data_IF_950814709092
#
_entry.id   IF_950814709092
#
_cell.length_a   1.000
_cell.length_b   1.000
_cell.length_c   1.000
_cell.angle_alpha   90.00
_cell.angle_beta   90.00
_cell.angle_gamma   90.00
#
_symmetry.space_group_name_H-M   'P 1'
#
loop_
_entity.id
_entity.type
_entity.pdbx_description
1 polymer ?
#
# COMPACT_ATOMS: atom_id res chain seq x y z
N UNK A 1 -4.77 -4.44 33.59
CA UNK A 1 -5.79 -3.31 33.07
C UNK A 1 -5.60 -2.14 32.23
N UNK A 2 -5.10 -2.98 31.00
CA UNK A 2 -4.48 -1.74 29.69
C UNK A 2 -5.73 -0.55 29.38
N UNK A 3 -5.92 0.18 30.03
CA UNK A 3 -7.00 1.39 29.57
C UNK A 3 -6.21 1.68 28.13
N UNK A 4 -7.70 1.35 27.24
CA UNK A 4 -7.60 1.84 25.75
C UNK A 4 -7.57 3.29 26.24
N UNK A 5 -6.43 4.20 25.93
CA UNK A 5 -6.58 5.57 26.24
C UNK A 5 -7.60 6.26 24.38
N UNK A 6 -8.27 6.85 24.65
CA UNK A 6 -9.55 7.74 23.44
C UNK A 6 -8.57 8.72 23.64
N UNK A 7 -8.32 9.64 22.08
CA UNK A 7 -8.12 10.67 22.48
C UNK A 7 -9.09 11.62 21.18
N UNK A 8 -9.61 12.53 21.42
CA UNK A 8 -10.33 13.11 20.30
C UNK A 8 -9.40 13.57 19.11
N UNK A 9 -9.65 13.21 17.82
CA UNK A 9 -9.07 13.54 16.48
C UNK A 9 -9.50 14.40 15.89
N UNK A 10 -8.69 15.31 15.15
CA UNK A 10 -9.23 16.46 14.59
C UNK A 10 -10.42 16.53 13.45
N UNK A 11 -11.20 17.06 13.05
CA UNK A 11 -11.91 17.15 12.15
C UNK A 11 -10.77 17.27 10.55
N UNK A 12 -11.49 15.90 9.72
CA UNK A 12 -10.49 15.90 8.61
C UNK A 12 -11.57 16.18 7.69
N UNK A 13 -11.51 16.72 6.25
CA UNK A 13 -13.08 16.88 5.63
C UNK A 13 -11.87 16.53 4.14
N UNK A 14 -12.28 15.77 2.92
CA UNK A 14 -11.69 15.17 1.77
C UNK A 14 -13.01 15.40 0.53
N UNK A 15 -12.35 15.96 -0.46
CA UNK A 15 -13.12 16.32 -1.51
C UNK A 15 -12.43 16.18 -3.13
N UNK A 16 -12.85 15.86 -3.76
CA UNK A 16 -12.40 16.10 -5.23
C UNK A 16 -12.97 15.51 -6.53
N UNK A 17 -12.93 16.26 -7.40
CA UNK A 17 -13.87 15.83 -8.95
C UNK A 17 -13.16 14.22 -9.08
N UNK A 18 -14.03 13.46 -9.82
CA UNK A 18 -13.65 11.90 -10.44
C UNK A 18 -14.51 12.53 -12.12
N UNK A 19 -13.79 11.34 -12.48
CA UNK A 19 -14.63 11.36 -14.08
C UNK A 19 -13.88 9.42 -14.54
N UNK A 20 -15.06 9.17 -15.18
CA UNK A 20 -15.09 7.71 -15.57
C UNK A 20 -15.37 7.48 -16.99
N UNK A 21 -15.02 6.85 -18.23
CA UNK A 21 -15.18 7.11 -19.23
C UNK A 21 -16.62 6.18 -19.58
N UNK A 22 -16.80 5.42 -20.78
CA UNK A 22 -17.91 4.81 -20.56
C UNK A 22 -17.70 3.24 -20.97
N UNK A 23 -17.49 2.24 -19.82
CA UNK A 23 -17.22 0.99 -19.54
C UNK A 23 -17.33 -0.20 -20.79
N UNK A 24 -18.27 0.44 -21.97
CA UNK A 24 -18.95 -0.21 -23.26
C UNK A 24 -17.95 -0.07 -23.89
N UNK A 25 -16.65 0.96 -23.93
CA UNK A 25 -15.56 0.88 -24.82
C UNK A 25 -14.28 0.13 -24.54
N UNK A 26 -13.69 -0.44 -26.28
CA UNK A 26 -12.55 -0.91 -25.71
C UNK A 26 -11.59 -0.36 -24.49
N UNK A 27 -11.45 0.79 -24.55
CA UNK A 27 -11.02 1.68 -23.18
C UNK A 27 -11.79 2.23 -22.63
N UNK A 28 -11.43 1.82 -21.33
CA UNK A 28 -12.44 2.70 -20.29
C UNK A 28 -10.99 3.54 -19.52
N UNK A 29 -11.25 4.66 -18.84
CA UNK A 29 -9.95 5.21 -18.21
C UNK A 29 -11.13 5.84 -16.69
N UNK A 30 -10.38 5.58 -15.82
CA UNK A 30 -10.88 6.49 -14.54
C UNK A 30 -9.90 7.20 -13.91
N UNK A 31 -9.69 8.26 -13.97
CA UNK A 31 -9.31 9.27 -12.98
C UNK A 31 -9.90 10.19 -11.43
N UNK A 32 -9.12 10.23 -10.60
CA UNK A 32 -10.01 10.93 -9.37
C UNK A 32 -8.81 11.87 -9.03
N UNK A 33 -8.99 13.07 -8.50
CA UNK A 33 -7.79 13.36 -7.73
C UNK A 33 -8.79 14.72 -6.85
N UNK A 34 -8.05 14.44 -5.53
CA UNK A 34 -8.78 14.53 -4.26
C UNK A 34 -7.98 15.03 -3.10
N UNK A 35 -8.59 16.67 -2.41
CA UNK A 35 -7.36 16.96 -1.73
C UNK A 35 -8.28 17.20 -0.22
N UNK A 36 -7.74 16.83 0.80
CA UNK A 36 -8.17 16.70 2.01
C UNK A 36 -7.12 18.06 3.09
N UNK A 37 -8.02 18.35 3.84
CA UNK A 37 -7.32 19.57 4.98
C UNK A 37 -7.98 19.50 6.73
N UNK A 38 -6.93 19.18 7.06
CA UNK A 38 -7.03 19.79 8.83
C UNK A 38 -6.53 20.90 9.44
N UNK A 39 -7.17 21.28 10.11
CA UNK A 39 -6.32 22.76 11.01
C UNK A 39 -5.58 22.22 11.41
N UNK A 40 -4.76 21.59 12.22
CA UNK A 40 -3.35 21.13 13.00
C UNK A 40 -2.73 20.05 12.09
N UNK A 41 -3.55 19.54 10.74
CA UNK A 41 -2.81 18.13 9.75
C UNK A 41 -2.58 19.08 8.81
N UNK A 42 -2.64 20.01 8.45
CA UNK A 42 -2.43 20.55 7.01
C UNK A 42 -3.23 20.24 6.09
N UNK A 43 -2.57 20.33 4.90
CA UNK A 43 -2.98 19.30 3.54
C UNK A 43 -2.24 18.02 2.89
N UNK A 44 -3.40 17.63 2.54
CA UNK A 44 -2.93 16.11 1.74
C UNK A 44 -3.52 16.17 0.53
N UNK A 45 -3.54 15.37 -0.23
CA UNK A 45 -3.88 14.93 -1.66
C UNK A 45 -3.85 13.62 -2.01
N UNK A 46 -4.99 12.61 -2.89
CA UNK A 46 -4.47 11.46 -3.37
C UNK A 46 -4.99 12.00 -4.55
N UNK A 47 -4.11 11.20 -5.68
CA UNK A 47 -4.37 11.21 -7.25
C UNK A 47 -4.68 9.70 -7.36
N UNK A 48 -5.48 9.41 -8.12
CA UNK A 48 -6.14 8.18 -8.50
C UNK A 48 -5.93 8.20 -10.19
N UNK A 49 -5.43 6.87 -10.84
CA UNK A 49 -5.83 6.94 -12.30
C UNK A 49 -6.07 5.13 -12.63
N UNK A 50 -7.06 4.85 -13.39
CA UNK A 50 -7.58 3.53 -13.53
C UNK A 50 -7.39 3.73 -15.38
N UNK A 51 -6.49 2.24 -15.73
CA UNK A 51 -7.21 2.14 -16.93
C UNK A 51 -7.44 0.57 -17.82
N UNK A 52 -8.67 0.00 -17.94
CA UNK A 52 -8.91 -1.10 -18.88
C UNK A 52 -9.07 -1.19 -20.16
N UNK A 53 -8.29 -1.81 -20.78
CA UNK A 53 -7.86 -1.88 -21.92
C UNK A 53 -8.47 -3.52 -22.86
N UNK A 54 -9.31 -3.61 -23.78
CA UNK A 54 -9.57 -4.57 -24.44
C UNK A 54 -9.70 -4.54 -25.70
N UNK A 55 -8.12 -4.56 -26.31
CA UNK A 55 -8.13 -4.69 -27.87
C UNK A 55 -8.84 -6.18 -28.39
N UNK A 56 -8.65 -6.88 -27.78
CA UNK A 56 -9.65 -7.78 -28.13
C UNK A 56 -10.50 -8.27 -27.04
N UNK A 57 -11.37 -8.87 -27.63
CA UNK A 57 -12.29 -9.84 -26.72
C UNK A 57 -11.45 -11.22 -25.68
N UNK A 58 -10.13 -11.58 -26.50
CA UNK A 58 -9.96 -13.04 -25.40
C UNK A 58 -8.95 -12.09 -24.15
N UNK A 59 -8.37 -10.65 -24.55
CA UNK A 59 -7.30 -9.74 -23.97
C UNK A 59 -8.17 -8.81 -23.06
N UNK A 60 -7.37 -8.68 -21.68
CA UNK A 60 -7.94 -7.66 -21.05
C UNK A 60 -6.60 -7.37 -20.40
N UNK A 61 -6.58 -5.73 -20.10
CA UNK A 61 -5.36 -4.92 -19.62
C UNK A 61 -5.77 -4.36 -18.56
N UNK A 62 -5.30 -4.31 -17.34
CA UNK A 62 -5.83 -3.18 -16.45
C UNK A 62 -4.83 -2.70 -15.50
N UNK A 63 -4.89 -1.64 -15.45
CA UNK A 63 -3.76 -0.54 -14.67
C UNK A 63 -4.24 0.10 -13.94
N UNK A 64 -3.88 0.22 -12.85
CA UNK A 64 -4.17 1.45 -11.56
C UNK A 64 -3.04 1.95 -10.82
N UNK A 65 -3.50 3.13 -11.05
CA UNK A 65 -1.93 3.32 -10.27
C UNK A 65 -2.85 4.81 -9.05
N UNK A 66 -2.32 4.65 -8.38
CA UNK A 66 -2.18 5.74 -6.81
C UNK A 66 -1.06 6.57 -6.07
N UNK A 67 -1.46 7.81 -6.29
CA UNK A 67 -0.40 8.19 -4.87
C UNK A 67 -0.98 9.09 -3.67
N UNK A 68 -1.06 8.89 -2.74
CA UNK A 68 -1.35 9.37 -1.58
C UNK A 68 -0.52 10.40 -0.57
N UNK A 69 -0.73 11.04 -0.65
CA UNK A 69 0.10 12.22 0.84
C UNK A 69 -0.98 12.58 1.48
N UNK A 70 -0.80 11.95 2.51
CA UNK A 70 -1.59 12.23 3.98
C UNK A 70 -1.07 12.18 5.14
N UNK A 71 -1.25 13.70 5.54
CA UNK A 71 -0.38 14.12 7.04
C UNK A 71 -1.11 13.91 8.15
N UNK A 72 -0.95 13.50 9.26
CA UNK A 72 -1.57 12.91 10.55
C UNK A 72 -1.00 14.16 11.39
N UNK A 73 -2.10 14.45 12.44
CA UNK A 73 -1.62 15.72 13.62
C UNK A 73 -1.72 14.60 14.64
N UNK A 74 -0.67 14.32 15.20
CA UNK A 74 -0.63 13.24 16.62
C UNK A 74 -0.50 11.72 15.95
N UNK A 75 0.28 11.28 15.38
CA UNK A 75 0.32 9.92 14.97
C UNK A 75 1.49 10.12 16.47
N UNK A 76 0.97 8.27 17.07
CA UNK A 76 1.33 7.55 17.86
C UNK A 76 2.90 7.21 17.54
N UNK A 77 4.31 7.38 18.00
CA UNK A 77 5.64 7.37 17.24
C UNK A 77 6.26 6.50 18.54
N UNK A 78 6.09 6.43 20.03
CA UNK A 78 6.29 5.25 21.25
C UNK A 78 5.96 5.61 22.47
N UNK A 79 6.63 4.68 23.46
CA UNK A 79 6.01 4.89 25.02
C UNK A 79 7.63 4.96 25.87
N UNK A 80 8.18 6.09 25.82
CA UNK A 80 9.52 6.01 27.12
C UNK A 80 9.36 6.03 27.84
N UNK A 81 9.72 5.10 28.43
CA UNK A 81 9.87 4.99 30.06
C UNK A 81 11.55 5.17 30.92
N UNK A 82 11.49 6.16 31.78
CA UNK A 82 12.36 6.22 32.16
C UNK A 82 12.13 5.71 33.52
N UNK A 83 13.63 6.07 34.77
CA UNK A 83 13.58 5.59 35.95
C UNK A 83 12.30 6.15 37.00
N UNK A 84 11.73 7.07 36.17
CA UNK A 84 10.60 7.99 37.26
C UNK A 84 9.71 8.62 36.83
N UNK A 85 9.35 8.15 35.17
CA UNK A 85 8.36 8.38 34.32
C UNK A 85 8.45 7.89 32.88
N UNK A 86 6.93 7.71 32.49
CA UNK A 86 6.55 7.34 30.84
C UNK A 86 5.89 8.16 30.14
N UNK A 87 6.86 8.37 29.24
CA UNK A 87 6.15 9.64 28.55
C UNK A 87 5.66 8.75 27.15
N UNK A 88 4.50 8.88 26.78
CA UNK A 88 3.81 8.72 25.50
C UNK A 88 3.88 9.88 24.49
N UNK A 89 4.85 9.13 23.64
CA UNK A 89 5.84 10.36 22.07
C UNK A 89 4.55 9.98 21.14
N UNK A 90 4.03 11.14 20.64
CA UNK A 90 3.22 11.68 19.31
C UNK A 90 4.25 12.72 18.83
N UNK A 91 3.88 12.37 17.07
CA UNK A 91 4.38 13.33 16.39
C UNK A 91 3.64 13.75 15.03
N UNK A 92 3.55 14.80 14.55
CA UNK A 92 3.08 15.22 13.50
C UNK A 92 3.81 14.61 12.18
N UNK A 93 2.84 13.73 11.47
CA UNK A 93 3.78 12.85 10.05
C UNK A 93 2.98 13.05 9.04
N UNK A 94 4.02 12.59 7.84
CA UNK A 94 3.31 12.61 6.46
C UNK A 94 3.88 11.05 6.09
N UNK A 95 2.52 10.39 5.72
CA UNK A 95 2.93 9.75 4.40
C UNK A 95 2.37 9.80 3.33
N UNK A 96 3.63 9.68 2.36
CA UNK A 96 3.52 9.36 1.36
C UNK A 96 3.47 8.00 0.46
N UNK A 97 2.19 7.45 0.07
CA UNK A 97 2.40 6.10 -0.82
C UNK A 97 2.12 6.14 -2.62
N UNK A 98 2.80 5.48 -3.23
CA UNK A 98 2.98 5.10 -4.14
C UNK A 98 2.25 3.38 -4.63
N UNK A 99 1.37 3.50 -5.32
CA UNK A 99 0.99 2.28 -5.76
C UNK A 99 0.77 2.02 -7.13
N UNK A 100 0.72 0.90 -7.57
CA UNK A 100 0.65 0.92 -9.32
C UNK A 100 0.01 -1.03 -9.30
N UNK A 101 -1.18 -0.81 -9.78
CA UNK A 101 -1.67 -2.43 -9.72
C UNK A 101 -1.43 -2.63 -11.55
N UNK A 102 -1.24 -4.10 -11.94
CA UNK A 102 -1.13 -4.04 -13.39
C UNK A 102 -1.61 -5.77 -13.42
N UNK A 103 -2.41 -5.88 -14.07
CA UNK A 103 -3.39 -6.94 -14.04
C UNK A 103 -3.37 -7.75 -16.17
N UNK A 104 -3.36 -8.79 -16.35
CA UNK A 104 -3.49 -8.68 -17.65
C UNK A 104 -3.86 -10.54 -17.69
N UNK A 105 -4.91 -10.27 -18.91
CA UNK A 105 -5.79 -11.75 -18.47
C UNK A 105 -6.09 -12.13 -20.37
N UNK A 106 -5.31 -13.03 -20.33
CA UNK A 106 -5.25 -13.30 -21.86
C UNK A 106 -5.35 -15.06 -22.36
N UNK A 107 -6.87 -14.79 -22.84
CA UNK A 107 -6.97 -16.33 -23.31
C UNK A 107 -6.63 -16.21 -24.87
N UNK A 108 -5.27 -17.51 -25.19
CA UNK A 108 -4.97 -17.70 -26.15
C UNK A 108 -5.82 -18.65 -26.90
N UNK A 109 -6.38 -20.14 -26.58
CA UNK A 109 -7.50 -20.49 -26.91
C UNK A 109 -8.16 -20.68 -25.59
N UNK A 110 -9.14 -21.78 -26.19
CA UNK A 110 -9.97 -22.38 -24.70
C UNK A 110 -9.18 -23.07 -23.78
N UNK A 111 -8.09 -23.73 -23.98
CA UNK A 111 -7.15 -24.29 -23.48
C UNK A 111 -6.22 -23.65 -22.89
N UNK A 112 -5.77 -23.03 -23.15
CA UNK A 112 -4.39 -22.15 -23.12
C UNK A 112 -4.69 -20.42 -22.41
N UNK A 113 -4.64 -20.23 -20.98
CA UNK A 113 -4.48 -18.58 -20.82
C UNK A 113 -3.76 -18.47 -19.71
N UNK A 114 -3.09 -17.00 -19.77
CA UNK A 114 -2.22 -16.43 -19.16
C UNK A 114 -2.64 -15.61 -18.11
N UNK A 115 -2.76 -15.34 -17.11
CA UNK A 115 -2.84 -14.77 -15.74
C UNK A 115 -1.69 -13.71 -15.30
N UNK A 116 -1.63 -12.58 -15.48
CA UNK A 116 -0.32 -11.82 -14.77
C UNK A 116 -1.27 -10.35 -13.59
N UNK A 117 -0.70 -11.01 -12.61
CA UNK A 117 -0.66 -9.77 -11.30
C UNK A 117 0.57 -9.55 -10.75
N UNK A 118 0.65 -7.93 -10.70
CA UNK A 118 2.09 -6.85 -10.61
C UNK A 118 1.76 -5.62 -9.78
N UNK A 119 2.38 -5.92 -8.71
CA UNK A 119 1.80 -4.47 -7.80
C UNK A 119 3.19 -4.14 -7.00
N UNK A 120 4.05 -2.86 -7.58
CA UNK A 120 4.77 -2.22 -6.89
C UNK A 120 4.09 -1.17 -6.02
N UNK A 121 4.62 -1.32 -4.61
CA UNK A 121 4.17 -0.22 -3.80
C UNK A 121 5.36 0.50 -3.23
N UNK A 122 4.82 1.66 -3.28
CA UNK A 122 6.18 1.97 -1.78
C UNK A 122 5.69 3.36 -0.80
N UNK A 123 6.13 3.29 0.15
CA UNK A 123 5.55 3.94 1.00
C UNK A 123 7.26 4.86 1.88
N UNK A 124 6.69 5.76 2.07
CA UNK A 124 7.40 6.93 2.60
C UNK A 124 6.76 7.65 3.98
N UNK A 125 7.32 7.28 5.07
CA UNK A 125 6.74 7.84 6.57
C UNK A 125 7.83 8.95 6.94
N UNK A 126 7.59 10.27 7.51
CA UNK A 126 8.54 11.14 8.10
C UNK A 126 7.76 11.70 8.85
N UNK A 127 8.45 11.92 10.23
CA UNK A 127 7.52 12.48 11.69
C UNK A 127 8.11 13.44 11.78
N UNK A 128 8.25 14.74 12.43
CA UNK A 128 8.56 16.13 12.85
C UNK A 128 7.25 16.38 13.81
N UNK A 129 7.76 17.54 14.63
CA UNK A 129 7.38 18.01 16.03
C UNK A 129 7.04 17.00 16.88
N UNK A 130 7.87 16.38 17.70
CA UNK A 130 7.58 15.68 18.63
C UNK A 130 6.81 16.45 19.86
N UNK A 131 5.80 15.21 20.53
CA UNK A 131 5.44 15.28 21.68
C UNK A 131 4.81 14.98 22.90
N UNK A 132 5.22 15.17 23.79
CA UNK A 132 4.19 14.28 24.80
C UNK A 132 3.26 14.73 25.21
N UNK A 133 2.72 13.94 25.42
CA UNK A 133 0.81 13.66 26.02
C UNK A 133 1.02 13.71 27.53
N UNK A 134 0.46 15.09 27.80
CA UNK A 134 0.39 15.22 29.29
C UNK A 134 -1.29 14.57 29.70
N UNK A 135 -2.41 15.39 29.46
CA UNK A 135 -3.35 14.60 29.47
C UNK A 135 -4.45 14.41 28.26
N UNK A 136 -4.46 12.95 28.01
CA UNK A 136 -5.25 12.44 27.04
C UNK A 136 -6.67 13.06 26.78
N UNK A 137 -7.30 12.95 28.00
CA UNK A 137 -9.18 13.38 28.09
C UNK A 137 -9.01 15.22 27.47
N UNK A 138 -7.84 15.70 27.66
CA UNK A 138 -8.40 17.14 26.68
C UNK A 138 -7.04 17.72 25.71
N UNK A 139 -6.39 16.51 25.34
CA UNK A 139 -5.12 16.21 24.11
C UNK A 139 -4.04 17.46 24.61
N UNK A 140 -3.98 17.77 26.31
CA UNK A 140 -2.41 18.61 26.04
C UNK A 140 -1.10 18.04 25.96
N UNK A 141 -0.48 18.81 25.07
CA UNK A 141 0.50 18.31 24.96
C UNK A 141 1.67 19.24 25.59
N UNK A 142 2.77 18.63 25.41
CA UNK A 142 4.44 19.17 25.93
C UNK A 142 5.24 18.69 25.06
N UNK A 143 6.29 19.86 24.12
CA UNK A 143 7.25 19.73 23.61
C UNK A 143 8.18 18.53 23.92
N UNK A 144 8.84 17.92 22.63
CA UNK A 144 9.61 16.29 23.21
C UNK A 144 10.59 16.23 22.58
N UNK A 145 11.67 16.68 22.90
CA UNK A 145 13.54 16.21 22.50
C UNK A 145 13.54 14.82 22.60
N UNK A 146 12.72 13.86 21.35
CA UNK A 146 12.86 12.80 21.28
C UNK A 146 14.04 12.29 20.59
N UNK A 147 14.89 13.39 19.40
CA UNK A 147 15.91 13.13 18.91
C UNK A 147 17.01 13.16 19.33
N UNK A 148 17.26 13.94 20.72
CA UNK A 148 18.01 13.89 21.41
C UNK A 148 18.60 12.49 21.89
N UNK A 149 17.58 11.91 22.47
CA UNK A 149 17.68 10.65 23.00
C UNK A 149 17.44 9.34 22.10
N UNK A 150 16.55 9.25 21.15
CA UNK A 150 16.54 8.16 19.89
C UNK A 150 16.46 8.65 18.48
N UNK A 151 16.80 7.67 17.72
CA UNK A 151 16.55 6.99 16.54
C UNK A 151 15.46 8.09 16.00
N UNK A 152 15.79 8.34 14.78
CA UNK A 152 14.50 9.18 13.79
C UNK A 152 13.55 7.80 13.45
N UNK A 153 12.30 8.05 13.28
CA UNK A 153 11.59 6.97 13.21
C UNK A 153 11.04 6.99 11.56
N UNK A 154 11.53 7.72 11.19
CA UNK A 154 11.16 7.50 9.78
C UNK A 154 11.59 6.40 9.20
N UNK A 155 10.71 6.21 8.04
CA UNK A 155 10.87 4.68 7.60
C UNK A 155 10.19 4.56 5.68
N UNK A 156 10.96 4.10 5.40
CA UNK A 156 10.63 3.78 3.62
C UNK A 156 10.77 2.33 2.97
N UNK A 157 9.87 1.88 2.59
CA UNK A 157 9.53 0.63 2.23
C UNK A 157 8.90 1.14 0.41
N UNK A 158 9.81 -0.21 0.18
CA UNK A 158 9.43 -0.65 -1.49
C UNK A 158 9.11 -2.19 -1.34
N UNK A 159 7.56 -2.53 -1.97
CA UNK A 159 7.45 -3.90 -1.81
C UNK A 159 7.20 -4.03 -3.05
N UNK A 160 7.34 -5.19 -4.43
CA UNK A 160 6.90 -5.96 -5.21
C UNK A 160 5.89 -7.02 -5.10
N UNK A 161 5.14 -7.51 -4.85
CA UNK A 161 4.76 -8.68 -5.47
C UNK A 161 3.81 -9.06 -6.70
N UNK A 162 4.49 -10.12 -7.28
CA UNK A 162 3.33 -10.52 -8.71
C UNK A 162 2.93 -12.71 -8.54
N UNK A 163 2.27 -12.57 -9.27
CA UNK A 163 1.65 -13.80 -9.52
C UNK A 163 1.33 -13.85 -10.96
N UNK A 164 1.94 -14.96 -11.64
CA UNK A 164 1.80 -14.89 -13.10
C UNK A 164 1.35 -16.49 -13.28
N UNK A 165 0.39 -17.16 -13.86
CA UNK A 165 -0.43 -18.30 -14.02
C UNK A 165 -0.20 -18.32 -15.34
N UNK A 166 0.12 -19.74 -15.55
CA UNK A 166 -0.50 -20.14 -16.95
C UNK A 166 -0.88 -21.53 -17.20
N UNK A 167 -1.94 -21.66 -17.33
CA UNK A 167 -3.24 -22.47 -17.59
C UNK A 167 -3.42 -23.32 -18.59
N UNK A 168 -2.73 -24.43 -19.05
CA UNK A 168 -2.81 -25.16 -20.19
C UNK A 168 -3.79 -26.94 -19.99
N UNK A 169 -4.71 -26.68 -20.55
CA UNK A 169 -5.77 -28.02 -21.13
C UNK A 169 -5.03 -28.77 -22.05
N UNK A 170 -4.05 -29.86 -21.97
CA UNK A 170 -3.46 -30.13 -22.69
C UNK A 170 -4.66 -31.42 -23.26
N UNK A 171 -5.56 -32.10 -22.40
CA UNK A 171 -6.51 -32.91 -23.34
C UNK A 171 -7.75 -32.88 -21.75
N UNK A 172 -8.98 -33.02 -22.09
CA UNK A 172 -9.83 -33.06 -21.67
C UNK A 172 -10.37 -33.43 -20.61
N UNK A 173 -10.81 -32.09 -19.55
CA UNK A 173 -10.46 -32.68 -18.40
C UNK A 173 -8.85 -32.70 -17.24
N UNK A 174 -7.71 -32.39 -18.28
CA UNK A 174 -6.22 -32.81 -17.76
C UNK A 174 -5.63 -31.57 -18.16
N UNK A 175 -5.46 -30.95 -17.11
CA UNK A 175 -4.46 -29.63 -16.48
C UNK A 175 -3.39 -29.39 -16.05
N UNK A 176 -2.34 -28.58 -16.45
CA UNK A 176 -1.16 -28.30 -16.26
C UNK A 176 -1.26 -26.62 -15.79
N UNK A 177 -0.66 -26.27 -14.71
CA UNK A 177 -0.46 -24.68 -14.23
C UNK A 177 0.63 -24.50 -14.07
N UNK A 178 1.29 -23.76 -14.53
CA UNK A 178 3.07 -23.24 -13.73
C UNK A 178 2.03 -22.03 -13.48
N UNK A 179 2.99 -21.73 -11.91
CA UNK A 179 2.59 -20.77 -11.36
C UNK A 179 3.85 -19.96 -10.82
N UNK A 180 4.18 -18.81 -10.56
CA UNK A 180 5.53 -17.88 -10.36
C UNK A 180 5.03 -16.90 -9.56
N UNK A 181 5.26 -16.80 -8.32
CA UNK A 181 5.17 -15.53 -7.58
C UNK A 181 6.46 -14.90 -7.26
N UNK A 182 6.46 -13.60 -7.31
CA UNK A 182 7.15 -12.75 -6.81
C UNK A 182 6.82 -11.94 -5.50
N UNK A 183 7.95 -11.78 -4.84
CA UNK A 183 7.92 -11.12 -3.71
C UNK A 183 9.15 -10.44 -3.70
N UNK A 184 9.64 -9.06 -3.58
CA UNK A 184 10.91 -8.36 -3.55
C UNK A 184 10.49 -7.37 -2.61
N UNK A 185 10.58 -7.00 -0.98
CA UNK A 185 10.57 -6.32 -0.33
C UNK A 185 12.21 -5.59 0.27
N UNK A 186 11.82 -4.35 0.07
CA UNK A 186 12.97 -3.45 0.63
C UNK A 186 12.32 -2.63 1.74
N UNK A 187 13.45 -2.28 3.10
CA UNK A 187 13.33 -1.62 3.89
C UNK A 187 14.55 -0.63 4.27
N UNK A 188 14.02 0.60 4.21
CA UNK A 188 15.64 1.52 4.37
C UNK A 188 15.75 1.83 6.08
N UNK A 189 16.94 1.54 6.72
CA UNK A 189 16.93 0.98 7.82
C UNK A 189 17.78 3.00 8.19
N UNK A 190 17.32 3.98 8.90
CA UNK A 190 17.74 4.90 9.26
C UNK A 190 18.86 4.98 9.65
N UNK A 191 18.94 4.33 10.56
CA UNK A 191 19.89 3.86 11.62
C UNK A 191 21.68 3.59 11.37
N UNK A 192 21.41 2.42 10.10
CA UNK A 192 22.74 1.94 9.49
C UNK A 192 23.12 2.56 7.76
N UNK A 193 22.11 3.70 7.85
CA UNK A 193 22.09 4.33 6.30
C UNK A 193 22.07 3.25 5.00
N UNK A 194 21.04 2.27 5.58
CA UNK A 194 20.99 1.27 4.08
C UNK A 194 19.71 0.92 3.85
N UNK A 195 19.71 0.04 2.85
CA UNK A 195 18.80 -0.71 1.88
C UNK A 195 18.90 -2.07 2.49
N UNK A 196 17.69 -2.69 3.67
CA UNK A 196 17.43 -3.78 3.44
C UNK A 196 16.56 -4.62 2.33
N UNK A 197 17.13 -5.55 2.13
CA UNK A 197 16.31 -6.45 0.83
C UNK A 197 16.19 -7.81 0.97
N UNK A 198 15.06 -7.96 1.14
CA UNK A 198 14.14 -9.67 0.81
C UNK A 198 13.77 -9.92 -0.38
N UNK A 199 14.24 -11.17 -0.89
CA UNK A 199 13.06 -11.43 -1.81
C UNK A 199 12.90 -13.23 -1.79
N UNK A 200 11.34 -13.49 -1.88
CA UNK A 200 10.87 -14.41 -1.67
C UNK A 200 10.37 -14.80 -3.09
N UNK A 201 10.87 -15.49 -3.92
CA UNK A 201 10.48 -15.75 -5.38
C UNK A 201 10.11 -17.78 -5.62
N UNK A 202 8.87 -18.01 -5.73
CA UNK A 202 8.51 -19.62 -6.14
C UNK A 202 7.92 -19.72 -7.10
N UNK A 203 8.10 -21.05 -7.82
CA UNK A 203 7.92 -21.72 -9.03
C UNK A 203 7.04 -23.39 -8.76
N UNK A 204 5.90 -22.79 -8.91
CA UNK A 204 4.73 -24.03 -8.63
C UNK A 204 4.52 -24.59 -9.80
N UNK A 205 4.67 -25.73 -9.76
CA UNK A 205 3.97 -26.83 -11.16
C UNK A 205 2.52 -27.26 -10.27
N UNK A 206 1.53 -27.45 -11.20
CA UNK A 206 0.26 -28.14 -10.84
C UNK A 206 -0.14 -28.88 -12.03
N UNK A 207 -0.02 -30.61 -11.68
CA UNK A 207 -0.82 -31.32 -12.70
C UNK A 207 -2.20 -31.90 -12.19
N UNK A 208 -3.39 -31.81 -12.78
CA UNK A 208 -4.31 -32.43 -12.69
C UNK A 208 -4.55 -33.30 -14.05
N UNK A 209 -4.65 -34.83 -13.61
CA UNK A 209 -5.40 -35.68 -14.74
C UNK A 209 -6.83 -36.52 -14.08
N UNK A 210 -7.19 -36.03 -15.53
CA UNK A 210 -8.76 -36.76 -15.66
C UNK A 210 -8.59 -38.52 -16.56
N UNK A 211 -9.21 -39.79 -15.08
CA UNK A 211 -9.27 -40.71 -15.61
C UNK A 211 -10.75 -40.88 -16.13
N UNK A 212 -10.93 -41.14 -17.21
CA UNK A 212 -12.08 -41.73 -17.75
C UNK A 212 -12.43 -43.36 -17.94
N UNK A 213 -13.09 -43.38 -17.24
CA UNK A 213 -13.91 -44.86 -16.39
C UNK A 213 -14.43 -45.94 -17.59
#
# INVERSE_FOLDING_TARGET
NELAWAYKTELWGYAGPSISTDRRKKIVIDANIGTGYGKNRGQGYRVMFGAEIKPIEPLNIEINAMQDKSPTYMQWVDVVETLNDTARVYANSLLTTNDITMRLNWTFSPDLSLQCFVQPFYANMRYKNYYRLMVPETMELDAYDYLDHFQEPDFRLQNTVGTFVLRWEYRSGSTIFIVYNLNDSKYYSPSDDTWISEKANALYFKLNYWIKK
#
